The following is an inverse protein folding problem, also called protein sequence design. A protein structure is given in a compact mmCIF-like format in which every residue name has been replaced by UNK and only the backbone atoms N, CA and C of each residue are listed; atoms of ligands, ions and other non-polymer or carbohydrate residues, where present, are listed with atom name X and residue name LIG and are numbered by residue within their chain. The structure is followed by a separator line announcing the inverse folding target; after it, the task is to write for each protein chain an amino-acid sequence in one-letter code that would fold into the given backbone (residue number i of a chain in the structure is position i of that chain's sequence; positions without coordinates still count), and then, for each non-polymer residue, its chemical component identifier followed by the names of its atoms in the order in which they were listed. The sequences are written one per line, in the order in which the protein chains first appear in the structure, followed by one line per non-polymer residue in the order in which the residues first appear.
data_IF_534008885978
#
_entry.id   IF_534008885978
#
_cell.length_a   1.000
_cell.length_b   1.000
_cell.length_c   1.000
_cell.angle_alpha   90.00
_cell.angle_beta   90.00
_cell.angle_gamma   90.00
#
_symmetry.space_group_name_H-M   'P 1'
#
loop_
_entity.id
_entity.type
_entity.pdbx_description
1 polymer ?
#
# COMPACT_ATOMS: atom_id res chain seq x y z
N UNK A 1 -3.16 3.67 14.32
CA UNK A 1 -2.25 3.52 13.70
C UNK A 1 -2.05 4.86 13.04
N UNK A 2 -0.53 5.14 13.76
CA UNK A 2 -0.15 6.41 13.39
C UNK A 2 0.28 6.32 12.31
N UNK A 3 0.10 7.65 11.06
CA UNK A 3 0.54 7.72 10.09
C UNK A 3 1.54 7.30 9.44
N UNK A 4 2.62 7.40 10.36
CA UNK A 4 4.24 6.74 10.24
C UNK A 4 4.16 5.36 10.05
N UNK A 5 3.12 4.54 10.73
CA UNK A 5 3.55 2.61 10.89
C UNK A 5 3.03 2.52 9.36
N UNK A 6 1.96 2.97 9.06
CA UNK A 6 1.30 3.08 7.57
C UNK A 6 2.05 3.25 6.52
N UNK A 7 3.63 4.14 6.20
CA UNK A 7 4.42 4.93 5.57
C UNK A 7 5.12 3.53 5.31
N UNK A 8 5.58 3.16 6.99
CA UNK A 8 6.61 1.92 6.40
C UNK A 8 5.74 0.59 5.86
N UNK A 9 4.64 0.23 6.58
CA UNK A 9 4.23 -0.86 5.87
C UNK A 9 4.07 -0.47 4.38
N UNK A 10 3.35 0.37 3.65
CA UNK A 10 3.52 0.47 2.58
C UNK A 10 4.69 0.46 1.83
N UNK A 11 5.53 1.60 2.51
CA UNK A 11 7.21 1.62 1.62
C UNK A 11 7.44 0.08 1.67
N UNK A 12 7.55 -1.12 2.76
CA UNK A 12 7.81 -2.38 2.28
C UNK A 12 7.20 -3.35 1.28
N UNK A 13 5.86 -2.73 1.05
CA UNK A 13 5.12 -3.62 0.10
C UNK A 13 5.70 -3.05 -1.23
N UNK A 14 6.04 -1.28 -1.68
CA UNK A 14 6.47 -0.97 -2.46
C UNK A 14 7.78 -1.37 -3.21
N UNK A 15 8.57 -1.97 -2.03
CA UNK A 15 10.09 -2.70 -2.55
C UNK A 15 10.05 -3.75 -2.81
N UNK A 16 8.98 -4.56 -1.93
CA UNK A 16 8.83 -5.97 -2.82
C UNK A 16 7.89 -5.99 -4.49
N UNK A 17 7.26 -5.14 -4.51
CA UNK A 17 6.45 -4.73 -5.95
C UNK A 17 6.27 -3.14 -6.28
N UNK A 18 7.34 -3.44 -6.97
CA UNK A 18 7.80 -1.68 -7.41
C UNK A 18 6.50 -1.53 -7.98
N UNK A 19 5.88 -2.24 -9.07
CA UNK A 19 4.57 -2.00 -9.97
C UNK A 19 3.14 -2.33 -9.86
N UNK A 20 2.21 -2.08 -9.45
CA UNK A 20 1.16 -2.71 -9.30
C UNK A 20 -0.03 -1.77 -9.04
N UNK A 21 -1.26 -2.64 -9.27
CA UNK A 21 -2.54 -1.77 -9.01
C UNK A 21 -2.80 -1.01 -7.59
N UNK A 22 -3.39 -0.18 -7.90
CA UNK A 22 -3.84 0.77 -6.26
C UNK A 22 -4.71 0.06 -5.33
N UNK A 23 -5.57 -0.89 -5.90
CA UNK A 23 -6.17 -1.77 -5.26
C UNK A 23 -5.27 -3.16 -4.20
N UNK A 24 -4.42 -3.12 -5.27
CA UNK A 24 -3.54 -4.17 -4.70
C UNK A 24 -2.43 -3.94 -3.49
N UNK A 25 -2.10 -2.52 -4.05
CA UNK A 25 -1.46 -1.97 -2.48
C UNK A 25 -2.37 -2.02 -1.04
N UNK A 26 -3.59 -1.62 -1.20
CA UNK A 26 -3.97 -0.98 -0.45
C UNK A 26 -4.50 -2.82 0.41
N UNK A 27 -4.71 -3.65 -0.49
CA UNK A 27 -5.22 -5.09 0.00
C UNK A 27 -3.76 -5.35 1.12
N UNK A 28 -2.26 -5.19 0.70
CA UNK A 28 -1.37 -6.32 0.75
C UNK A 28 -1.06 -5.01 2.29
N UNK A 29 -1.27 -3.97 2.42
CA UNK A 29 -1.37 -3.07 3.50
C UNK A 29 -2.45 -3.64 4.29
N UNK A 30 -3.29 -4.00 4.15
CA UNK A 30 -4.74 -4.25 5.27
C UNK A 30 -4.45 -5.32 5.95
N UNK A 31 -3.52 -6.38 5.15
CA UNK A 31 -2.81 -7.66 5.39
C UNK A 31 -1.85 -8.19 6.41
N UNK A 32 -1.09 -6.90 6.03
CA UNK A 32 0.02 -6.53 7.31
C UNK A 32 -0.34 -6.37 8.56
N UNK A 33 -1.61 -4.87 8.64
CA UNK A 33 -1.82 -4.16 9.45
C UNK A 33 -2.61 -5.08 10.45
N UNK A 34 -3.62 -6.54 9.53
CA UNK A 34 -4.10 -7.13 10.40
C UNK A 34 -3.41 -8.01 11.00
N UNK A 35 -2.37 -8.62 10.42
CA UNK A 35 -1.38 -9.55 11.56
C UNK A 35 -0.36 -8.66 12.45
N UNK A 36 -0.03 -7.50 12.49
CA UNK A 36 0.26 -6.68 13.59
C UNK A 36 -0.89 -7.05 14.82
N UNK A 37 -1.89 -6.16 14.43
CA UNK A 37 -3.51 -6.85 15.26
C UNK A 37 -3.52 -8.35 15.73
N UNK A 38 -2.93 -8.98 15.24
CA UNK A 38 -2.88 -10.29 15.92
C UNK A 38 -3.78 -10.86 15.18
N UNK A 39 -4.83 -10.70 14.30
CA UNK A 39 -6.04 -11.04 13.29
C UNK A 39 -5.41 -12.18 12.29
N UNK A 40 -6.08 -13.68 13.07
CA UNK A 40 -5.45 -15.10 11.97
C UNK A 40 -5.47 -14.26 10.45
N UNK A 41 -4.85 -15.57 9.51
CA UNK A 41 -5.21 -15.35 8.58
C UNK A 41 -5.60 -17.07 8.11
N UNK A 42 -6.04 -16.82 7.26
CA UNK A 42 -6.75 -18.17 6.37
C UNK A 42 -6.41 -18.28 5.20
N UNK A 43 -5.77 -18.68 4.19
CA UNK A 43 -4.99 -19.19 2.93
C UNK A 43 -4.43 -18.10 2.34
N UNK A 44 -3.82 -16.71 3.51
CA UNK A 44 -2.45 -15.94 3.46
C UNK A 44 -4.13 -14.09 3.56
N UNK A 45 -5.06 -14.27 3.08
CA UNK A 45 -6.15 -13.18 3.74
C UNK A 45 -6.65 -13.27 5.16
N UNK A 46 -7.34 -12.33 5.45
CA UNK A 46 -7.30 -12.03 7.19
C UNK A 46 -9.15 -13.53 7.37
N UNK A 47 -9.30 -14.01 8.45
CA UNK A 47 -10.10 -14.61 8.91
C UNK A 47 -11.63 -13.81 8.77
N UNK A 48 -12.67 -13.50 8.12
CA UNK A 48 -13.44 -13.01 8.17
C UNK A 48 -14.93 -13.58 9.34
N UNK A 49 -14.34 -13.10 10.63
CA UNK A 49 -15.56 -13.47 11.81
C UNK A 49 -16.38 -12.25 11.88
N UNK A 50 -16.05 -10.75 11.40
CA UNK A 50 -16.43 -9.99 11.35
C UNK A 50 -15.52 -8.19 10.68
N UNK A 51 -14.78 -9.47 9.68
CA UNK A 51 -13.95 -8.02 8.22
C UNK A 51 -12.97 -7.00 8.99
N UNK A 52 -12.12 -6.92 9.32
CA UNK A 52 -11.50 -5.84 9.87
C UNK A 52 -10.83 -5.61 8.80
N UNK A 53 -11.51 -4.80 7.86
CA UNK A 53 -10.94 -4.23 6.81
C UNK A 53 -10.48 -2.45 7.57
N UNK A 54 -9.67 -2.10 6.57
CA UNK A 54 -9.01 -0.64 6.88
C UNK A 54 -10.40 -0.13 6.46
N UNK A 55 -10.33 0.19 8.16
CA UNK A 55 -11.48 1.62 7.93
C UNK A 55 -11.47 2.52 7.12
N UNK A 56 -12.64 3.15 6.58
CA UNK A 56 -12.58 4.60 5.65
C UNK A 56 -11.33 5.29 6.00
N UNK A 57 -10.99 6.03 7.44
CA UNK A 57 -10.37 7.05 7.67
C UNK A 57 -9.08 6.02 7.15
N UNK A 58 -8.41 5.14 7.62
CA UNK A 58 -7.25 3.99 6.81
C UNK A 58 -6.84 4.18 5.41
N UNK A 59 -7.98 3.87 4.68
CA UNK A 59 -8.07 3.90 3.57
C UNK A 59 -7.66 5.11 2.93
N UNK A 60 -8.33 6.54 3.37
CA UNK A 60 -7.99 7.05 2.97
C UNK A 60 -6.74 7.96 3.13
N UNK A 61 -5.76 7.28 4.30
CA UNK A 61 -4.98 8.05 4.97
C UNK A 61 -3.76 7.17 4.08
N UNK A 62 -4.04 5.54 3.57
CA UNK A 62 -3.43 4.91 2.35
C UNK A 62 -3.41 6.05 1.12
N UNK A 63 -3.98 6.33 0.98
CA UNK A 63 -4.06 7.46 -0.56
C UNK A 63 -3.70 8.58 -0.29
N UNK A 64 -3.56 9.34 0.92
CA UNK A 64 -3.05 10.29 1.10
C UNK A 64 -1.15 9.97 1.05
N UNK A 65 -0.82 8.88 2.13
CA UNK A 65 0.63 8.62 1.51
C UNK A 65 0.73 8.21 0.28
N UNK A 66 -0.05 7.62 -0.47
CA UNK A 66 0.22 7.60 -2.34
C UNK A 66 0.22 8.79 -2.68
N UNK A 67 -1.02 9.32 -2.64
CA UNK A 67 -0.66 10.93 -3.21
C UNK A 67 1.33 11.53 -2.44
N UNK A 68 1.70 11.68 -1.61
CA UNK A 68 2.44 11.98 -0.92
C UNK A 68 3.43 11.79 -1.97
N UNK A 69 3.93 10.43 -1.93
CA UNK A 69 4.73 9.59 -2.80
C UNK A 69 4.77 10.17 -4.29
N UNK A 70 3.76 10.45 -4.89
CA UNK A 70 3.69 10.86 -6.07
C UNK A 70 3.87 11.95 -6.53
N UNK A 71 3.81 13.19 -5.40
CA UNK A 71 4.23 14.54 -5.15
C UNK A 71 6.09 14.83 -5.16
N UNK A 72 6.43 13.61 -4.28
CA UNK A 72 7.77 13.84 -3.79
C UNK A 72 8.61 12.50 -5.07
N UNK A 73 8.06 12.39 -6.19
CA UNK A 73 8.33 11.84 -6.98
C UNK A 73 8.98 10.52 -7.04
N UNK A 74 8.39 9.53 -6.06
CA UNK A 74 8.93 8.42 -5.67
C UNK A 74 8.09 7.05 -6.38
N UNK A 75 7.21 7.50 -6.68
CA UNK A 75 6.32 6.80 -7.03
C UNK A 75 5.68 7.83 -8.29
N UNK A 76 5.26 7.01 -9.57
CA UNK A 76 4.70 8.17 -10.69
C UNK A 76 3.40 6.82 -11.29
N UNK A 77 2.45 7.54 -11.14
CA UNK A 77 1.27 6.86 -11.61
C UNK A 77 1.71 6.81 -13.18
N UNK A 78 0.66 5.06 -14.05
CA UNK A 78 1.27 5.57 -15.16
C UNK A 78 0.84 3.67 -15.58
N UNK A 79 -0.06 4.00 -16.74
CA UNK A 79 -0.81 3.19 -17.76
C UNK A 79 0.60 2.21 -18.12
N UNK A 80 1.05 1.29 -17.75
CA UNK A 80 1.75 0.01 -18.54
C UNK A 80 1.08 -0.27 -19.93
N UNK A 81 1.63 -0.19 -20.90
CA UNK A 81 1.03 -0.25 -22.26
C UNK A 81 0.06 -1.56 -21.81
N UNK A 82 0.63 -2.48 -20.90
CA UNK A 82 -0.49 -3.63 -20.89
C UNK A 82 -1.36 -3.58 -19.62
N UNK A 83 -1.55 -2.39 -18.52
CA UNK A 83 -2.27 -1.95 -17.59
C UNK A 83 -3.16 -0.72 -17.44
N UNK A 84 -4.22 -0.67 -18.36
CA UNK A 84 -4.88 0.08 -18.94
C UNK A 84 -6.01 1.04 -17.76
N UNK A 85 -6.11 0.48 -16.49
CA UNK A 85 -6.88 0.50 -15.39
C UNK A 85 -5.90 1.55 -14.77
N UNK A 86 -6.71 2.32 -14.99
CA UNK A 86 -6.23 3.37 -13.56
C UNK A 86 -6.60 2.99 -12.43
N UNK A 87 -5.70 3.46 -11.34
CA UNK A 87 -4.23 3.86 -11.00
C UNK A 87 -3.37 3.07 -11.40
N UNK A 88 -2.36 2.52 -11.87
CA UNK A 88 -1.46 1.62 -11.69
C UNK A 88 -0.12 2.62 -11.55
N UNK A 89 0.12 2.19 -9.99
CA UNK A 89 1.48 2.74 -9.87
C UNK A 89 2.75 2.22 -9.94
N UNK A 90 3.76 2.62 -10.00
CA UNK A 90 5.23 2.16 -10.45
C UNK A 90 6.12 3.11 -9.36
N UNK A 91 7.23 2.41 -8.69
CA UNK A 91 8.27 3.16 -8.17
C UNK A 91 8.41 3.79 -9.05
N UNK A 92 9.41 4.78 -9.07
CA UNK A 92 10.48 5.54 -10.24
C UNK A 92 11.82 6.06 -9.64
N UNK A 93 11.83 6.28 -8.60
CA UNK A 93 13.23 6.68 -7.42
C UNK A 93 12.98 5.66 -6.36
N UNK A 94 14.22 4.31 -6.28
CA UNK A 94 14.19 3.89 -5.50
C UNK A 94 15.04 4.35 -4.37
N UNK A 95 15.90 5.04 -4.79
CA UNK A 95 17.12 6.04 -3.79
C UNK A 95 15.96 6.29 -2.69
N UNK A 96 15.13 7.36 -2.94
CA UNK A 96 14.06 8.20 -2.09
C UNK A 96 13.75 7.30 -1.71
N UNK A 97 13.00 6.14 -2.15
CA UNK A 97 11.84 5.27 -1.49
C UNK A 97 12.78 4.23 -0.54
N UNK A 98 14.15 4.43 -0.47
CA UNK A 98 14.98 3.51 0.62
C UNK A 98 15.52 4.92 1.84
N UNK A 99 15.20 6.02 1.84
CA UNK A 99 15.77 6.89 2.48
C UNK A 99 14.63 7.22 2.96
N UNK A 100 13.12 6.28 3.20
CA UNK A 100 11.93 6.81 3.73
C UNK A 100 12.30 5.76 5.05
N UNK A 101 12.17 6.24 6.33
CA UNK A 101 12.87 5.33 7.32
C UNK A 101 11.75 5.13 8.22
#
# INVERSE_FOLDING_TARGET
MYKYELINLLVEVLRKHPKGQFEFYVNEVTKLINIYKGIPLINGMPIPEDGIFLNNQEIELVQEIIWDLIIQRVVTPGTDRVNNTWPFLRVTDVEKLNMIK
#
